data_IF_187783784092
#
_entry.id   IF_187783784092
#
_cell.length_a   1.000
_cell.length_b   1.000
_cell.length_c   1.000
_cell.angle_alpha   90.00
_cell.angle_beta   90.00
_cell.angle_gamma   90.00
#
_symmetry.space_group_name_H-M   'P 1'
#
loop_
_entity.id
_entity.type
_entity.pdbx_description
1 polymer ?
#
# COMPACT_ATOMS: atom_id res chain seq x y z
N UNK A 1 19.38 52.78 -51.29
CA UNK A 1 18.76 51.41 -50.90
C UNK A 1 19.10 51.06 -50.03
N UNK A 2 19.30 51.56 -48.16
CA UNK A 2 19.63 51.09 -47.11
C UNK A 2 18.61 50.16 -46.64
N UNK A 3 18.96 49.04 -46.24
CA UNK A 3 18.07 48.34 -45.20
C UNK A 3 17.72 48.23 -43.67
N UNK A 4 16.69 49.03 -43.45
CA UNK A 4 16.54 48.80 -42.44
C UNK A 4 16.89 48.49 -40.86
N UNK A 5 18.28 48.83 -40.69
CA UNK A 5 18.70 48.39 -39.29
C UNK A 5 17.57 48.04 -38.50
N UNK A 6 16.51 48.77 -37.89
CA UNK A 6 15.62 48.60 -36.85
C UNK A 6 14.86 47.41 -36.98
N UNK A 7 14.33 46.76 -38.17
CA UNK A 7 13.74 45.51 -38.36
C UNK A 7 14.41 44.28 -37.92
N UNK A 8 15.76 44.53 -37.68
CA UNK A 8 16.26 43.02 -37.94
C UNK A 8 16.54 43.34 -36.79
N UNK A 9 16.73 44.23 -35.90
CA UNK A 9 16.74 44.16 -34.22
C UNK A 9 15.52 43.49 -33.45
N UNK A 10 14.54 44.09 -33.95
CA UNK A 10 13.04 43.43 -33.32
C UNK A 10 12.76 42.28 -33.39
N UNK A 11 13.19 41.80 -34.97
CA UNK A 11 12.98 40.18 -35.15
C UNK A 11 13.78 38.72 -34.56
N UNK A 12 15.37 39.76 -34.22
CA UNK A 12 16.08 39.00 -33.12
C UNK A 12 15.69 38.93 -31.54
N UNK A 13 14.85 40.56 -31.27
CA UNK A 13 14.38 40.12 -29.84
C UNK A 13 13.07 39.34 -29.62
N UNK A 14 12.15 39.54 -30.56
CA UNK A 14 11.08 38.36 -30.67
C UNK A 14 11.64 36.68 -30.52
N UNK A 15 12.56 36.26 -31.37
CA UNK A 15 13.50 34.80 -31.48
C UNK A 15 13.88 34.41 -30.44
N UNK A 16 14.80 35.64 -29.48
CA UNK A 16 15.26 35.10 -28.06
C UNK A 16 14.01 35.22 -27.33
N UNK A 17 12.88 35.75 -27.31
CA UNK A 17 11.61 35.51 -26.45
C UNK A 17 10.67 34.44 -26.66
N UNK A 18 10.72 33.70 -28.08
CA UNK A 18 9.84 32.89 -28.41
C UNK A 18 10.77 31.34 -27.53
N UNK A 19 11.86 31.82 -27.55
CA UNK A 19 13.09 30.06 -26.65
C UNK A 19 13.12 30.60 -25.64
N UNK A 20 12.74 31.78 -24.97
CA UNK A 20 12.78 31.29 -23.12
C UNK A 20 10.93 30.97 -22.93
N UNK A 21 10.30 31.22 -24.00
CA UNK A 21 8.71 30.53 -23.61
C UNK A 21 8.52 29.41 -24.01
N UNK A 22 9.87 28.22 -25.01
CA UNK A 22 9.85 26.66 -25.36
C UNK A 22 10.98 26.10 -24.26
N UNK A 23 11.37 27.10 -23.02
CA UNK A 23 12.12 26.47 -21.82
C UNK A 23 11.19 26.46 -20.89
N UNK A 24 10.09 24.88 -21.60
CA UNK A 24 8.92 24.90 -20.37
C UNK A 24 9.85 24.38 -19.37
N UNK A 25 9.01 25.04 -18.10
CA UNK A 25 9.37 24.73 -17.10
C UNK A 25 9.05 23.21 -16.53
N UNK A 26 10.37 22.29 -16.99
CA UNK A 26 10.74 21.49 -16.38
C UNK A 26 10.81 21.36 -14.80
N UNK A 27 9.77 22.08 -13.96
CA UNK A 27 9.57 21.63 -12.74
C UNK A 27 9.80 20.56 -11.78
N UNK A 28 11.51 21.08 -11.97
CA UNK A 28 12.35 19.52 -11.40
C UNK A 28 11.46 20.26 -9.63
N UNK A 29 10.32 19.27 -9.71
CA UNK A 29 9.52 18.84 -8.37
C UNK A 29 10.64 18.19 -7.68
N UNK A 30 11.86 18.22 -7.57
CA UNK A 30 12.24 17.95 -5.89
C UNK A 30 11.91 18.78 -4.98
N UNK A 31 10.51 18.42 -4.74
CA UNK A 31 9.81 18.09 -3.74
C UNK A 31 10.41 16.69 -2.62
N UNK A 32 11.24 17.13 -1.53
CA UNK A 32 11.54 16.32 -0.82
C UNK A 32 10.48 14.79 -0.60
N UNK A 33 10.44 13.64 -1.09
CA UNK A 33 9.67 12.99 -1.00
C UNK A 33 9.30 12.60 0.84
N UNK A 34 8.25 13.54 1.65
CA UNK A 34 8.38 13.48 3.10
C UNK A 34 8.84 12.12 3.69
N UNK A 35 8.62 10.79 3.04
CA UNK A 35 9.31 9.57 3.58
C UNK A 35 9.61 8.74 2.70
N UNK A 36 10.58 7.79 3.43
CA UNK A 36 11.18 6.35 2.36
C UNK A 36 10.22 5.79 1.81
N UNK A 37 9.86 5.14 0.79
CA UNK A 37 9.21 4.14 0.26
C UNK A 37 8.98 3.18 1.22
N UNK A 38 9.87 2.63 1.68
CA UNK A 38 10.02 1.18 3.17
C UNK A 38 9.15 2.01 4.34
N UNK A 39 9.19 2.75 4.46
CA UNK A 39 8.36 3.94 5.64
C UNK A 39 7.11 3.85 4.93
N UNK A 40 6.43 4.10 3.62
CA UNK A 40 5.32 3.97 3.47
C UNK A 40 4.75 2.71 3.55
N UNK A 41 5.65 1.76 2.76
CA UNK A 41 5.34 0.45 3.20
C UNK A 41 4.94 0.02 4.84
N UNK A 42 6.05 -0.12 5.42
CA UNK A 42 6.13 -0.74 6.69
C UNK A 42 4.83 0.19 7.16
N UNK A 43 4.07 1.85 6.80
CA UNK A 43 3.25 1.96 7.67
C UNK A 43 1.72 1.26 7.42
N UNK A 44 1.54 1.25 5.91
CA UNK A 44 0.91 0.78 5.28
C UNK A 44 0.46 -0.96 6.06
N UNK A 45 1.42 -1.67 6.24
CA UNK A 45 1.56 -2.94 6.59
C UNK A 45 1.00 -2.75 8.31
N UNK A 46 1.65 -1.85 9.17
CA UNK A 46 0.87 -1.68 10.41
C UNK A 46 -0.48 -1.61 10.65
N UNK A 47 -1.17 -0.98 9.68
CA UNK A 47 -2.47 -0.42 9.71
C UNK A 47 -3.45 -1.49 9.41
N UNK A 48 -2.86 -2.69 8.18
CA UNK A 48 -3.36 -3.88 7.92
C UNK A 48 -2.96 -4.84 9.17
N UNK A 49 -1.97 -5.30 9.15
CA UNK A 49 -1.61 -5.79 10.77
C UNK A 49 -2.45 -5.74 12.01
N UNK A 50 -3.30 -4.60 12.06
CA UNK A 50 -3.57 -3.61 12.99
C UNK A 50 -5.40 -3.78 12.67
N UNK A 51 -5.82 -4.86 11.58
CA UNK A 51 -7.33 -4.96 10.80
C UNK A 51 -7.88 -3.57 10.18
N UNK A 52 -7.01 -2.45 9.85
CA UNK A 52 -7.31 -1.21 9.62
C UNK A 52 -8.40 -2.16 8.04
N UNK A 53 -7.90 -2.60 7.19
CA UNK A 53 -8.70 -3.15 6.06
C UNK A 53 -9.97 -3.72 6.66
N UNK A 54 -10.20 -4.47 7.58
CA UNK A 54 -11.29 -5.02 8.43
C UNK A 54 -12.40 -3.76 9.03
N UNK A 55 -12.09 -3.04 9.08
CA UNK A 55 -12.93 -1.27 9.61
C UNK A 55 -13.26 -0.78 8.64
N UNK A 56 -14.40 -0.35 8.21
CA UNK A 56 -14.84 0.51 7.53
C UNK A 56 -14.24 2.13 7.75
N UNK A 57 -14.13 2.40 9.07
CA UNK A 57 -14.09 3.73 9.79
C UNK A 57 -12.34 3.78 9.46
N UNK A 58 -11.53 2.95 8.62
CA UNK A 58 -10.36 3.33 8.55
C UNK A 58 -9.89 2.69 6.78
N UNK A 59 -10.71 2.98 6.06
CA UNK A 59 -10.57 2.79 4.22
C UNK A 59 -9.90 4.35 3.82
N UNK A 60 -9.78 5.21 4.52
CA UNK A 60 -9.57 6.66 3.90
C UNK A 60 -8.24 6.78 4.03
N UNK A 61 -7.96 5.80 5.23
CA UNK A 61 -6.31 6.24 5.76
C UNK A 61 -5.96 4.82 5.07
N UNK A 62 -5.88 4.00 4.70
CA UNK A 62 -5.37 2.81 4.33
C UNK A 62 -4.83 3.53 2.25
N UNK A 63 -6.19 4.19 2.04
CA UNK A 63 -6.22 4.33 0.64
C UNK A 63 -4.95 5.88 0.77
N UNK A 64 -4.63 5.90 1.33
CA UNK A 64 -3.79 7.46 1.83
C UNK A 64 -2.55 6.87 1.29
N UNK A 65 -1.98 5.31 1.73
CA UNK A 65 -0.71 4.92 1.27
C UNK A 65 -0.85 4.19 -0.14
N UNK A 66 -1.85 3.68 -0.87
CA UNK A 66 -2.31 3.28 -1.96
C UNK A 66 -2.36 4.27 -3.33
N UNK A 67 -2.18 3.39 -4.17
CA UNK A 67 -2.67 4.07 -5.94
C UNK A 67 -3.80 3.69 -6.58
N UNK A 68 -4.06 2.30 -5.34
CA UNK A 68 -5.37 1.68 -6.11
C UNK A 68 -6.90 2.50 -6.14
N UNK A 69 -7.49 2.67 -7.01
CA UNK A 69 -9.22 3.12 -7.39
C UNK A 69 -10.04 2.38 -6.07
N UNK A 70 -9.85 0.82 -6.10
CA UNK A 70 -10.53 0.22 -5.75
C UNK A 70 -9.75 -1.23 -5.40
N UNK A 71 -10.30 -1.61 -3.72
CA UNK A 71 -9.66 -3.13 -3.19
C UNK A 71 -10.66 -4.34 -3.71
N UNK A 72 -10.63 -5.50 -4.24
CA UNK A 72 -10.95 -6.64 -4.56
C UNK A 72 -11.90 -7.01 -3.45
N UNK A 73 -13.14 -7.38 -3.24
CA UNK A 73 -13.51 -8.10 -1.73
C UNK A 73 -12.84 -9.72 -1.75
N UNK A 74 -12.21 -9.31 -0.77
CA UNK A 74 -11.55 -10.65 -0.44
C UNK A 74 -11.89 -11.75 0.80
N UNK A 75 -12.31 -12.73 -0.15
CA UNK A 75 -12.79 -13.94 0.53
C UNK A 75 -11.78 -14.78 1.90
N UNK A 76 -10.82 -14.14 2.18
CA UNK A 76 -10.13 -14.58 2.82
C UNK A 76 -9.34 -13.64 3.67
N UNK A 77 -8.59 -13.71 4.71
CA UNK A 77 -7.98 -12.65 5.80
C UNK A 77 -6.70 -13.64 5.92
N UNK A 78 -5.35 -13.32 6.03
CA UNK A 78 -4.44 -14.02 6.27
C UNK A 78 -3.68 -13.69 7.50
N UNK A 79 -3.48 -14.75 8.66
CA UNK A 79 -2.94 -14.14 9.85
C UNK A 79 -2.11 -14.25 9.69
N UNK A 80 -1.41 -13.43 10.27
CA UNK A 80 0.35 -13.29 10.67
C UNK A 80 0.91 -13.33 11.86
N UNK A 81 1.85 -13.57 12.35
CA UNK A 81 2.79 -13.47 14.04
C UNK A 81 3.34 -11.37 13.48
N UNK A 82 3.49 -11.55 12.24
CA UNK A 82 4.39 -10.30 12.40
C UNK A 82 4.76 -10.47 10.83
N UNK A 83 5.46 -9.14 10.20
CA UNK A 83 6.31 -8.61 9.11
C UNK A 83 7.31 -8.27 9.24
N UNK A 84 8.21 -8.38 7.76
CA UNK A 84 9.46 -7.72 8.14
C UNK A 84 9.85 -6.98 7.11
N UNK A 85 9.68 -5.43 6.71
CA UNK A 85 9.93 -4.90 5.54
C UNK A 85 11.34 -4.28 5.70
N UNK A 86 11.73 -4.87 4.23
CA UNK A 86 13.54 -4.57 3.81
C UNK A 86 13.35 -2.96 3.68
N UNK A 87 13.99 -2.54 5.21
CA UNK A 87 14.64 -1.19 5.10
C UNK A 87 16.05 -1.12 4.01
N UNK A 88 16.93 -1.73 3.98
CA UNK A 88 18.22 -1.21 3.41
C UNK A 88 18.15 -1.10 1.56
N UNK A 89 17.94 -0.07 1.49
CA UNK A 89 18.29 -0.24 -0.09
C UNK A 89 19.20 -1.21 -0.83
N UNK A 90 20.26 -1.81 -0.31
CA UNK A 90 20.83 -2.84 -1.19
C UNK A 90 19.84 -4.08 -1.74
N UNK A 91 18.59 -4.16 -0.61
CA UNK A 91 17.60 -5.42 -0.51
C UNK A 91 16.46 -4.77 -1.67
N UNK A 92 16.70 -3.66 -2.85
CA UNK A 92 15.20 -3.17 -2.98
C UNK A 92 15.76 -3.58 -4.33
N UNK A 93 15.20 -4.05 -5.65
CA UNK A 93 15.64 -3.49 -6.76
C UNK A 93 14.48 -2.21 -7.10
N UNK A 94 15.88 -1.69 -7.66
CA UNK A 94 15.59 -0.02 -8.35
C UNK A 94 15.07 -0.13 -9.46
N UNK A 95 13.93 0.36 -10.15
CA UNK A 95 13.71 0.12 -11.80
C UNK A 95 14.10 1.96 -12.04
N UNK A 96 13.42 2.97 -11.26
CA UNK A 96 14.63 3.93 -11.62
C UNK A 96 14.35 5.09 -10.25
N UNK A 97 14.17 6.45 -10.15
CA UNK A 97 14.45 7.25 -9.32
C UNK A 97 13.11 7.43 -8.34
N UNK A 98 12.40 7.30 -9.22
CA UNK A 98 11.02 7.73 -8.38
C UNK A 98 10.05 6.15 -8.25
N UNK A 99 10.95 4.98 -8.82
CA UNK A 99 9.80 3.61 -8.54
C UNK A 99 10.96 2.40 -8.36
N UNK A 100 10.57 1.72 -6.94
CA UNK A 100 11.26 0.94 -6.38
C UNK A 100 10.60 -0.05 -5.72
N UNK A 101 10.81 -1.59 -6.16
CA UNK A 101 10.14 -2.65 -5.56
C UNK A 101 11.08 -3.65 -4.06
N UNK A 102 10.04 -3.32 -3.05
CA UNK A 102 11.30 -3.30 -1.78
C UNK A 102 10.37 -4.70 -1.32
N UNK A 103 11.04 -5.62 -1.19
CA UNK A 103 10.19 -6.76 -0.40
C UNK A 103 10.18 -6.75 1.30
N UNK A 104 9.22 -7.31 1.60
CA UNK A 104 8.56 -7.95 2.93
C UNK A 104 8.33 -9.46 2.89
N UNK A 105 8.71 -9.99 4.19
CA UNK A 105 8.72 -11.47 4.87
C UNK A 105 7.35 -11.29 5.68
N UNK A 106 6.36 -11.75 5.19
CA UNK A 106 5.50 -12.06 6.56
C UNK A 106 5.42 -13.60 7.02
N UNK A 107 5.50 -13.62 8.63
CA UNK A 107 5.32 -14.86 9.16
C UNK A 107 3.69 -15.26 9.38
N UNK A 108 3.45 -16.00 8.36
CA UNK A 108 2.31 -16.52 8.20
C UNK A 108 1.96 -17.85 9.21
N UNK A 109 0.92 -17.77 9.94
CA UNK A 109 0.17 -19.05 10.67
C UNK A 109 -1.00 -19.71 10.22
N UNK A 110 -1.28 -18.70 9.14
CA UNK A 110 -2.59 -19.73 7.94
C UNK A 110 -4.03 -18.53 7.94
N UNK A 111 -5.02 -18.96 7.31
CA UNK A 111 -6.19 -18.19 6.33
C UNK A 111 -7.24 -18.58 7.35
N UNK A 112 -8.50 -17.26 7.00
CA UNK A 112 -9.51 -17.30 8.10
C UNK A 112 -10.38 -16.78 6.29
N UNK A 113 -11.26 -17.86 6.38
CA UNK A 113 -12.20 -17.92 5.23
C UNK A 113 -13.42 -17.14 5.83
N UNK A 114 -14.02 -15.98 5.18
CA UNK A 114 -14.72 -15.12 6.33
C UNK A 114 -16.36 -15.87 5.90
N UNK A 115 -16.46 -16.57 4.73
CA UNK A 115 -18.07 -17.23 4.23
C UNK A 115 -18.07 -18.52 5.50
N UNK A 116 -17.49 -19.54 5.75
CA UNK A 116 -17.13 -20.29 6.12
C UNK A 116 -17.10 -20.02 7.72
N UNK A 117 -16.66 -19.18 7.73
CA UNK A 117 -15.85 -18.97 9.52
C UNK A 117 -14.93 -20.01 9.42
N UNK A 118 -14.04 -20.52 8.87
CA UNK A 118 -12.87 -21.75 8.99
C UNK A 118 -11.77 -21.05 9.14
N UNK A 119 -11.00 -21.50 10.17
CA UNK A 119 -9.22 -21.14 10.08
C UNK A 119 -7.95 -22.43 9.49
N UNK A 120 -7.74 -22.27 8.13
CA UNK A 120 -6.58 -22.89 7.65
C UNK A 120 -5.52 -22.87 8.21
N UNK A 121 -4.44 -23.49 8.89
CA UNK A 121 -3.95 -23.13 9.58
C UNK A 121 -2.52 -23.37 8.11
N UNK A 122 -1.70 -22.68 8.32
CA UNK A 122 -0.39 -23.24 7.32
C UNK A 122 0.46 -21.97 7.85
N UNK A 123 1.55 -22.51 8.35
CA UNK A 123 2.57 -21.84 9.19
C UNK A 123 3.71 -21.85 8.03
N UNK A 124 3.75 -20.30 7.41
CA UNK A 124 4.81 -20.40 6.34
C UNK A 124 5.55 -19.02 6.94
N UNK A 125 6.53 -18.38 5.81
CA UNK A 125 7.24 -17.75 5.56
C UNK A 125 6.82 -17.18 4.17
N UNK A 126 5.92 -15.88 3.87
CA UNK A 126 5.76 -15.83 2.86
C UNK A 126 6.23 -14.02 2.59
N UNK A 127 6.84 -14.36 1.12
CA UNK A 127 7.60 -13.22 0.49
C UNK A 127 6.94 -12.39 -0.40
N UNK A 128 6.58 -11.31 -0.20
CA UNK A 128 5.82 -10.01 -1.03
C UNK A 128 6.85 -9.16 -1.21
N UNK A 129 6.85 -8.86 -2.82
CA UNK A 129 7.24 -7.37 -3.60
C UNK A 129 6.38 -6.40 -3.57
N UNK A 130 6.58 -5.74 -2.70
CA UNK A 130 5.90 -4.21 -2.98
C UNK A 130 6.74 -2.91 -4.04
N UNK A 131 6.07 -2.80 -4.94
CA UNK A 131 6.27 -2.26 -5.82
C UNK A 131 5.56 -0.34 -5.46
N UNK A 132 6.81 0.47 -5.25
CA UNK A 132 6.36 1.46 -4.75
C UNK A 132 6.70 2.98 -6.44
N UNK A 133 6.09 4.05 -6.09
CA UNK A 133 6.28 4.67 -7.08
C UNK A 133 5.70 6.36 -6.31
N UNK A 134 6.25 7.09 -6.93
CA UNK A 134 6.28 8.24 -6.70
C UNK A 134 4.82 8.91 -7.36
N UNK A 135 4.10 9.14 -6.59
CA UNK A 135 2.92 9.66 -7.45
C UNK A 135 2.10 10.81 -6.86
N UNK A 136 2.16 12.30 -7.36
CA UNK A 136 1.33 13.22 -6.74
C UNK A 136 2.95 14.05 -5.72
N UNK A 137 4.06 13.53 -5.89
CA UNK A 137 5.15 14.41 -5.16
C UNK A 137 5.41 13.30 -3.90
N UNK A 138 4.24 12.39 -3.66
CA UNK A 138 4.36 11.18 -2.59
C UNK A 138 4.48 9.67 -2.94
N UNK A 139 5.34 9.20 -1.84
CA UNK A 139 5.65 7.68 -2.46
C UNK A 139 3.82 6.70 -2.15
N UNK A 140 3.63 6.09 -3.14
CA UNK A 140 2.35 5.36 -3.36
C UNK A 140 2.68 3.71 -3.73
N UNK A 141 2.07 2.63 -3.14
CA UNK A 141 2.35 0.99 -3.23
C UNK A 141 1.70 1.28 -4.57
N UNK A 142 2.00 0.59 -5.37
CA UNK A 142 1.34 0.42 -7.12
C UNK A 142 0.71 -0.94 -6.99
N UNK A 143 1.69 -2.01 -6.51
CA UNK A 143 1.47 -3.57 -6.36
C UNK A 143 2.29 -4.34 -5.76
N UNK A 144 1.56 -5.59 -4.71
CA UNK A 144 0.65 -5.89 -5.29
C UNK A 144 -0.43 -5.44 -4.40
N UNK A 145 -2.02 -5.60 -5.01
CA UNK A 145 -3.28 -5.80 -4.33
C UNK A 145 -3.63 -7.31 -3.73
N UNK A 146 -3.29 -7.42 -2.84
CA UNK A 146 -3.13 -9.15 -1.53
C UNK A 146 -4.29 -9.12 -0.58
N UNK A 147 -4.76 -9.95 -0.43
CA UNK A 147 -5.47 -9.91 0.66
C UNK A 147 -5.32 -9.31 2.08
N UNK A 148 -5.98 -9.02 3.25
CA UNK A 148 -5.51 -8.32 4.03
C UNK A 148 -4.89 -9.70 5.42
N UNK A 149 -3.79 -8.57 5.90
CA UNK A 149 -2.71 -9.35 6.67
C UNK A 149 -2.43 -8.95 7.96
N UNK A 150 -3.25 -9.52 8.70
CA UNK A 150 -4.02 -9.36 10.38
C UNK A 150 -3.08 -10.09 11.41
N UNK A 151 -2.82 -9.70 12.54
CA UNK A 151 -2.46 -9.79 13.19
C UNK A 151 -3.16 -10.93 13.94
N UNK A 152 -2.78 -11.96 14.43
CA UNK A 152 -3.72 -13.15 15.61
C UNK A 152 -4.33 -12.33 16.67
N UNK A 153 -4.11 -11.51 17.12
CA UNK A 153 -4.60 -10.94 18.45
C UNK A 153 -6.02 -9.89 17.45
N UNK A 154 -5.61 -9.49 16.58
CA UNK A 154 -6.47 -8.42 15.70
C UNK A 154 -7.74 -9.43 15.45
N UNK A 155 -7.05 -10.57 14.69
CA UNK A 155 -8.10 -11.56 14.59
C UNK A 155 -8.93 -11.72 15.25
N UNK A 156 -8.44 -12.45 16.42
CA UNK A 156 -9.28 -13.25 17.65
C UNK A 156 -10.35 -12.24 17.88
N UNK A 157 -9.95 -10.76 18.05
CA UNK A 157 -10.78 -9.67 18.47
C UNK A 157 -11.98 -8.97 17.46
N UNK A 158 -11.39 -9.42 16.16
CA UNK A 158 -12.78 -9.14 15.09
C UNK A 158 -13.57 -10.41 15.20
N UNK A 159 -13.24 -11.93 15.66
CA UNK A 159 -14.42 -12.58 15.77
C UNK A 159 -15.17 -12.46 16.55
N UNK A 160 -14.66 -12.61 17.88
CA UNK A 160 -15.36 -12.21 18.98
C UNK A 160 -16.17 -10.72 18.99
N UNK A 161 -15.71 -9.55 18.41
CA UNK A 161 -16.88 -8.82 17.84
C UNK A 161 -18.03 -9.12 16.61
N UNK A 162 -17.54 -10.10 15.99
CA UNK A 162 -18.62 -10.75 15.07
C UNK A 162 -19.32 -11.79 15.53
N UNK A 163 -18.91 -12.81 16.80
CA UNK A 163 -19.85 -13.53 17.87
C UNK A 163 -21.03 -12.95 18.65
N UNK A 164 -20.59 -11.50 19.08
CA UNK A 164 -21.40 -11.16 19.94
C UNK A 164 -22.24 -10.20 19.38
N UNK A 165 -22.23 -9.65 17.71
CA UNK A 165 -23.47 -9.61 16.92
C UNK A 165 -24.25 -10.26 16.58
N UNK A 166 -23.78 -11.89 16.57
CA UNK A 166 -24.09 -12.81 15.34
C UNK A 166 -25.54 -13.07 16.61
N UNK A 167 -26.96 -13.36 16.20
CA UNK A 167 -28.36 -14.11 16.59
C UNK A 167 -28.49 -15.00 15.95
N UNK A 168 -28.13 -16.09 15.11
CA UNK A 168 -28.35 -17.22 14.44
C UNK A 168 -27.01 -17.91 15.60
N UNK A 169 -27.88 -18.73 16.39
CA UNK A 169 -27.11 -20.01 16.84
C UNK A 169 -26.52 -21.00 16.20
N UNK A 170 -26.29 -21.23 15.12
CA UNK A 170 -25.45 -21.81 13.94
C UNK A 170 -24.45 -21.46 13.67
N UNK A 171 -24.47 -19.82 13.48
CA UNK A 171 -23.14 -19.23 12.76
C UNK A 171 -22.46 -18.74 13.92
N UNK A 172 -22.88 -18.71 15.43
CA UNK A 172 -22.16 -18.32 16.60
C UNK A 172 -21.76 -19.69 16.93
N UNK A 173 -22.09 -20.83 16.79
CA UNK A 173 -21.16 -21.57 17.33
C UNK A 173 -19.78 -21.67 16.30
N UNK A 174 -20.10 -22.02 15.26
CA UNK A 174 -19.03 -21.61 14.23
C UNK A 174 -17.77 -20.74 14.73
N UNK A 175 -18.14 -19.50 14.43
CA UNK A 175 -17.54 -18.50 15.25
C UNK A 175 -16.99 -18.43 16.42
N UNK A 176 -17.46 -19.29 17.56
CA UNK A 176 -16.47 -19.60 18.53
C UNK A 176 -15.67 -20.85 18.33
N UNK A 177 -15.94 -21.76 17.66
CA UNK A 177 -14.91 -22.70 17.08
C UNK A 177 -13.35 -22.05 16.55
N UNK A 178 -13.82 -21.21 15.27
CA UNK A 178 -12.96 -20.42 14.84
C UNK A 178 -12.25 -19.73 16.01
N UNK A 179 -12.94 -18.63 17.00
CA UNK A 179 -11.89 -18.16 18.38
C UNK A 179 -10.97 -18.96 18.94
N UNK A 180 -11.64 -20.32 18.96
CA UNK A 180 -10.56 -21.08 19.58
C UNK A 180 -9.56 -21.81 18.65
N UNK A 181 -9.39 -21.70 17.73
CA UNK A 181 -8.84 -22.55 16.64
C UNK A 181 -7.20 -21.45 16.38
N UNK A 182 -8.20 -19.91 16.37
CA UNK A 182 -7.09 -18.55 16.17
C UNK A 182 -6.21 -18.57 17.72
N UNK A 183 -6.58 -19.15 18.74
CA UNK A 183 -5.96 -19.06 19.70
C UNK A 183 -5.14 -19.99 20.10
N UNK A 184 -5.48 -21.00 19.99
CA UNK A 184 -4.62 -22.44 19.71
C UNK A 184 -3.48 -22.09 18.81
N UNK A 185 -3.37 -21.97 17.70
CA UNK A 185 -2.68 -21.23 16.21
C UNK A 185 -1.08 -20.98 16.89
N UNK A 186 -0.11 -21.56 16.40
CA UNK A 186 0.81 -20.82 16.68
C UNK A 186 1.46 -20.63 15.88
#
# INVERSE_FOLDING_TARGET
MTPNVVGRFVFCLCQLLALVLLAGDGIAQTGSLKHSPAEVVKRYLALDYKGARLDAMSVETVASYTSWDEEPTWGRVVVTRGFVVAEQYRQWEVIDRLEVVIPVTFQVIGSVYLETAGFVQEVETEEVRFRVKAVKNRWKIVEPMFPPHVGQKRMVNFVREAWVKETDPAKRDRLGALQDELRKAK
#
